data_IF_903031687784
#
_entry.id   IF_903031687784
#
_cell.length_a   1.000
_cell.length_b   1.000
_cell.length_c   1.000
_cell.angle_alpha   90.00
_cell.angle_beta   90.00
_cell.angle_gamma   90.00
#
_symmetry.space_group_name_H-M   'P 1'
#
loop_
_entity.id
_entity.type
_entity.pdbx_description
1 polymer ?
#
# COMPACT_ATOMS: atom_id res chain seq x y z
N UNK A 1 23.19 2.55 6.09
CA UNK A 1 23.44 1.47 5.44
C UNK A 1 23.07 2.85 3.57
N UNK A 2 24.40 2.45 2.98
CA UNK A 2 24.77 3.66 1.90
C UNK A 2 24.68 2.34 0.47
N UNK A 3 23.66 2.53 -0.26
CA UNK A 3 23.82 1.69 -1.57
C UNK A 3 24.25 2.93 -2.69
N UNK A 4 25.05 2.15 -3.26
CA UNK A 4 25.46 3.19 -4.87
C UNK A 4 24.38 1.98 -6.27
N UNK A 5 23.84 3.33 -6.97
CA UNK A 5 22.82 2.83 -8.14
C UNK A 5 24.19 3.55 -9.00
N UNK A 6 24.42 2.62 -9.67
CA UNK A 6 24.96 2.89 -11.20
C UNK A 6 24.56 2.21 -12.52
N UNK A 7 24.03 3.17 -13.43
CA UNK A 7 23.59 2.61 -14.45
C UNK A 7 24.32 3.35 -15.90
N UNK A 8 25.06 2.25 -16.90
CA UNK A 8 25.40 2.23 -17.90
C UNK A 8 24.39 2.00 -19.13
N UNK A 9 24.24 3.30 -19.69
CA UNK A 9 23.11 2.74 -20.96
C UNK A 9 23.72 2.96 -22.02
N UNK A 10 24.00 1.75 -22.78
CA UNK A 10 25.08 1.43 -23.91
C UNK A 10 23.83 0.80 -24.74
N UNK A 11 24.46 0.85 -26.18
CA UNK A 11 23.74 0.24 -27.12
C UNK A 11 23.17 -1.20 -26.95
N UNK A 12 21.68 -1.43 -26.92
CA UNK A 12 20.86 -2.64 -27.12
C UNK A 12 21.80 -4.63 -26.81
N UNK A 13 22.92 -4.43 -26.30
CA UNK A 13 23.10 -5.75 -25.82
C UNK A 13 23.08 -6.50 -24.66
N UNK A 14 22.22 -5.44 -23.61
CA UNK A 14 22.37 -5.96 -22.31
C UNK A 14 20.89 -6.00 -21.60
N UNK A 15 20.07 -6.21 -22.33
CA UNK A 15 18.39 -5.52 -22.00
C UNK A 15 17.70 -4.72 -21.10
N UNK A 16 18.61 -3.75 -20.44
CA UNK A 16 18.65 -2.44 -20.14
C UNK A 16 17.46 -1.34 -20.94
N UNK A 17 16.20 -1.06 -20.24
CA UNK A 17 15.85 -0.11 -21.49
C UNK A 17 16.15 1.10 -20.98
N UNK A 18 16.63 1.75 -22.25
CA UNK A 18 16.41 2.98 -22.45
C UNK A 18 15.65 3.51 -23.15
N UNK A 19 15.51 4.91 -23.07
CA UNK A 19 14.07 5.51 -23.96
C UNK A 19 14.63 5.81 -25.49
N UNK A 20 14.09 5.08 -26.59
CA UNK A 20 14.73 5.22 -27.79
C UNK A 20 14.71 6.32 -28.55
N UNK A 21 14.42 7.49 -27.55
CA UNK A 21 15.09 8.50 -28.43
C UNK A 21 16.31 9.27 -27.93
N UNK A 22 17.35 8.33 -27.13
CA UNK A 22 18.76 8.39 -27.33
C UNK A 22 19.55 7.59 -27.90
N UNK A 23 19.74 8.21 -29.21
CA UNK A 23 20.20 7.37 -30.72
C UNK A 23 21.66 8.15 -30.14
N UNK A 24 22.76 7.08 -30.20
CA UNK A 24 24.44 7.50 -30.63
C UNK A 24 25.04 7.63 -29.57
N UNK A 25 24.45 8.20 -28.33
CA UNK A 25 25.50 8.95 -27.39
C UNK A 25 25.50 8.16 -26.35
N UNK A 26 26.05 6.93 -25.57
CA UNK A 26 25.97 6.49 -24.32
C UNK A 26 25.82 7.39 -23.15
N UNK A 27 24.71 6.95 -22.33
CA UNK A 27 24.28 7.90 -21.24
C UNK A 27 24.88 7.01 -19.63
N UNK A 28 25.33 7.83 -18.81
CA UNK A 28 25.36 7.15 -17.54
C UNK A 28 24.79 8.14 -16.45
N UNK A 29 24.19 7.60 -15.33
CA UNK A 29 24.14 7.60 -14.06
C UNK A 29 24.79 6.92 -12.58
N UNK A 30 25.30 8.25 -11.97
CA UNK A 30 25.62 7.50 -10.98
C UNK A 30 25.06 8.34 -9.69
N UNK A 31 24.51 7.83 -9.03
CA UNK A 31 24.10 7.98 -7.43
C UNK A 31 24.72 7.69 -5.96
N UNK A 32 23.89 8.05 -5.36
CA UNK A 32 24.35 7.17 -3.73
C UNK A 32 23.13 7.87 -3.14
N UNK A 33 22.70 6.77 -2.40
CA UNK A 33 21.65 7.05 -1.38
C UNK A 33 22.14 6.44 0.05
N UNK A 34 21.45 7.31 1.25
CA UNK A 34 22.01 6.64 2.76
C UNK A 34 20.67 7.08 3.04
N UNK A 35 20.76 5.94 4.02
CA UNK A 35 19.55 5.77 4.71
C UNK A 35 19.41 5.64 5.91
N UNK A 36 19.62 6.61 7.11
CA UNK A 36 19.50 6.30 8.81
C UNK A 36 18.23 6.46 9.34
N UNK A 37 18.44 5.67 10.37
CA UNK A 37 17.36 5.26 10.97
C UNK A 37 17.82 4.67 12.67
N UNK A 38 17.24 5.76 13.03
CA UNK A 38 17.41 5.82 15.08
C UNK A 38 15.77 5.72 15.48
N UNK A 39 16.02 4.23 16.10
CA UNK A 39 15.07 3.66 17.35
C UNK A 39 15.29 3.87 18.71
N UNK A 40 14.60 4.68 19.37
CA UNK A 40 14.91 4.12 21.10
C UNK A 40 13.37 3.72 21.43
N UNK A 41 13.01 2.80 22.61
CA UNK A 41 12.16 2.85 22.89
C UNK A 41 12.62 1.94 24.37
N UNK A 42 11.35 2.43 25.65
CA UNK A 42 11.35 1.82 26.44
C UNK A 42 9.75 1.26 27.15
N UNK A 43 10.17 0.19 27.66
CA UNK A 43 8.53 -0.28 28.01
C UNK A 43 8.93 -0.86 29.27
N UNK A 44 7.96 -0.65 30.52
CA UNK A 44 7.60 -1.04 31.51
C UNK A 44 6.23 -2.71 31.92
N UNK A 45 6.52 -3.28 32.03
CA UNK A 45 5.64 -4.79 32.59
C UNK A 45 5.65 -4.70 33.99
N UNK A 46 3.97 -5.03 34.05
CA UNK A 46 3.58 -5.92 35.03
C UNK A 46 3.23 -6.99 34.88
N UNK A 47 3.61 -8.12 35.69
CA UNK A 47 2.62 -9.26 35.74
C UNK A 47 2.89 -9.65 36.98
N UNK A 48 1.09 -10.08 37.19
CA UNK A 48 0.87 -10.83 38.57
C UNK A 48 -0.27 -11.03 38.77
N UNK A 49 -0.56 -12.53 39.41
CA UNK A 49 -0.93 -13.65 39.44
C UNK A 49 -1.93 -13.60 41.24
N UNK A 50 -3.07 -13.36 41.66
CA UNK A 50 -3.33 -13.45 42.85
C UNK A 50 -4.70 -14.69 42.78
N UNK A 51 -4.33 -15.64 42.83
CA UNK A 51 -5.64 -16.62 43.10
C UNK A 51 -5.67 -17.17 41.92
N UNK A 52 -7.03 -17.26 41.71
CA UNK A 52 -7.67 -17.16 40.27
C UNK A 52 -7.78 -16.19 38.92
N UNK A 53 -6.99 -15.00 39.87
CA UNK A 53 -6.98 -13.51 38.89
C UNK A 53 -5.43 -13.57 38.15
N UNK A 54 -5.56 -13.69 37.44
CA UNK A 54 -4.01 -12.88 36.11
C UNK A 54 -4.39 -11.35 35.59
N UNK A 55 -3.10 -10.51 36.27
CA UNK A 55 -3.39 -9.64 35.35
C UNK A 55 -1.90 -9.49 34.72
N UNK A 56 -1.84 -8.88 33.67
CA UNK A 56 -0.83 -8.17 32.81
C UNK A 56 -0.98 -6.92 31.97
N UNK A 57 -0.04 -6.03 32.66
CA UNK A 57 0.06 -4.54 31.71
C UNK A 57 1.20 -4.38 31.57
N UNK A 58 1.12 -3.55 30.17
CA UNK A 58 2.50 -2.91 30.09
C UNK A 58 2.32 -1.64 29.00
N UNK A 59 3.51 -0.63 29.32
CA UNK A 59 3.30 0.77 29.09
C UNK A 59 4.63 0.98 28.46
N UNK A 60 4.29 1.64 27.42
CA UNK A 60 5.98 1.84 26.51
C UNK A 60 5.58 2.86 25.54
N UNK A 61 7.05 3.45 25.36
CA UNK A 61 7.18 4.58 24.39
C UNK A 61 8.01 4.18 23.44
N UNK A 62 7.88 4.60 21.96
CA UNK A 62 8.56 4.61 20.97
C UNK A 62 9.19 5.84 20.48
N UNK A 63 10.36 5.89 19.70
CA UNK A 63 10.85 7.29 19.12
C UNK A 63 11.32 6.74 18.23
N UNK A 64 11.23 6.88 17.14
CA UNK A 64 11.84 7.04 15.74
C UNK A 64 12.01 7.82 15.03
N UNK A 65 13.25 8.17 14.10
CA UNK A 65 13.87 9.13 13.18
C UNK A 65 14.54 8.86 11.86
N UNK A 66 13.89 8.83 10.67
CA UNK A 66 14.19 8.10 9.69
C UNK A 66 15.10 9.46 8.78
N UNK A 67 16.36 9.79 8.28
CA UNK A 67 16.81 10.41 7.33
C UNK A 67 17.13 9.91 5.96
N UNK A 68 16.52 10.16 4.99
CA UNK A 68 17.21 9.49 3.45
C UNK A 68 17.87 11.06 2.80
N UNK A 69 18.57 10.22 2.17
CA UNK A 69 19.54 11.25 1.61
C UNK A 69 19.60 11.07 0.36
N UNK A 70 20.02 11.54 -1.12
CA UNK A 70 20.17 11.12 -2.51
C UNK A 70 20.64 11.85 -3.16
N UNK A 71 21.67 11.49 -4.03
CA UNK A 71 22.33 12.48 -4.76
C UNK A 71 22.73 11.58 -5.83
N UNK A 72 22.27 12.30 -7.56
CA UNK A 72 22.92 11.04 -8.21
C UNK A 72 22.86 12.45 -9.61
N UNK A 73 23.95 12.16 -10.43
CA UNK A 73 24.39 12.41 -12.06
C UNK A 73 23.97 11.76 -13.17
N UNK A 74 23.73 12.57 -13.95
CA UNK A 74 23.19 11.59 -15.12
C UNK A 74 23.73 12.95 -16.53
N UNK A 75 24.39 12.09 -17.35
CA UNK A 75 25.57 12.31 -17.99
C UNK A 75 25.06 12.16 -19.46
N UNK A 76 25.62 12.89 -20.89
CA UNK A 76 25.58 12.35 -21.71
C UNK A 76 26.43 12.20 -22.57
N UNK A 77 26.81 11.16 -24.03
CA UNK A 77 28.04 11.00 -24.48
C UNK A 77 29.49 10.73 -23.65
N UNK A 78 28.77 9.55 -23.34
CA UNK A 78 29.97 8.69 -22.84
C UNK A 78 31.21 8.42 -24.32
N UNK A 79 32.47 8.82 -24.48
CA UNK A 79 32.99 8.29 -25.91
C UNK A 79 33.44 6.26 -25.82
N UNK A 80 33.16 5.49 -25.09
CA UNK A 80 33.39 4.62 -24.93
C UNK A 80 33.12 3.45 -23.31
N UNK A 81 32.47 2.15 -23.68
CA UNK A 81 32.06 1.68 -22.69
C UNK A 81 33.24 0.93 -21.41
N UNK A 82 34.60 1.43 -22.17
CA UNK A 82 35.46 0.94 -21.04
C UNK A 82 35.73 1.79 -20.09
N UNK A 83 34.89 3.08 -19.84
CA UNK A 83 35.54 4.08 -18.87
C UNK A 83 34.03 3.41 -17.58
N UNK A 84 33.26 2.96 -17.91
CA UNK A 84 31.77 2.45 -16.95
C UNK A 84 31.64 3.72 -17.03
N UNK A 85 30.91 3.85 -15.61
CA UNK A 85 30.23 5.03 -14.81
C UNK A 85 31.72 6.36 -13.87
N UNK A 86 32.58 5.47 -14.12
CA UNK A 86 33.85 5.73 -12.90
C UNK A 86 34.48 7.31 -13.65
N UNK A 87 34.20 7.78 -14.60
CA UNK A 87 35.06 8.86 -15.34
C UNK A 87 33.23 9.45 -16.08
N UNK A 88 33.07 10.47 -14.87
CA UNK A 88 32.12 11.25 -15.50
C UNK A 88 32.56 12.63 -16.21
N UNK A 89 34.03 12.54 -16.01
CA UNK A 89 34.41 13.89 -16.80
C UNK A 89 34.67 13.18 -18.46
N UNK A 90 34.47 12.21 -18.88
CA UNK A 90 34.91 12.30 -20.41
C UNK A 90 33.74 12.12 -20.87
N UNK A 91 32.31 12.78 -20.55
CA UNK A 91 31.19 12.60 -20.55
C UNK A 91 31.21 14.11 -22.11
N UNK A 92 30.60 14.60 -23.11
CA UNK A 92 30.57 15.28 -23.58
C UNK A 92 29.07 16.30 -23.24
N UNK A 93 28.36 16.05 -22.43
CA UNK A 93 27.56 16.86 -22.12
C UNK A 93 26.94 16.49 -20.62
N UNK A 94 26.20 17.30 -19.93
CA UNK A 94 25.55 17.40 -18.43
C UNK A 94 24.48 17.75 -18.69
N UNK A 95 23.04 17.71 -19.27
CA UNK A 95 22.08 17.70 -19.30
C UNK A 95 21.32 18.85 -17.89
N UNK A 96 20.96 20.03 -18.27
CA UNK A 96 19.97 20.61 -17.40
C UNK A 96 18.79 19.38 -16.46
N UNK A 97 19.11 20.06 -15.22
CA UNK A 97 18.32 18.50 -15.02
C UNK A 97 18.88 17.38 -14.22
N UNK A 98 19.96 17.42 -14.67
CA UNK A 98 20.74 15.92 -14.76
C UNK A 98 21.92 15.96 -13.28
N UNK A 99 21.90 16.21 -12.40
CA UNK A 99 22.10 16.82 -11.36
C UNK A 99 20.93 16.88 -10.34
N UNK A 100 20.66 16.30 -9.21
CA UNK A 100 19.92 16.44 -8.12
C UNK A 100 20.20 15.35 -6.97
N UNK A 101 19.61 16.06 -5.76
CA UNK A 101 20.03 15.66 -4.23
C UNK A 101 18.88 16.11 -3.64
N UNK A 102 18.14 14.67 -2.74
CA UNK A 102 17.10 14.91 -2.16
C UNK A 102 17.39 14.76 -0.58
N UNK A 103 16.70 15.38 0.75
CA UNK A 103 16.82 15.58 1.79
C UNK A 103 15.20 15.20 2.04
N UNK A 104 15.60 14.02 3.04
CA UNK A 104 13.94 13.40 3.66
C UNK A 104 14.23 13.50 5.09
N UNK A 105 12.98 13.78 5.94
CA UNK A 105 13.48 13.74 7.39
C UNK A 105 11.92 13.31 8.13
N UNK A 106 11.72 11.61 8.77
CA UNK A 106 10.82 12.19 9.49
C UNK A 106 10.45 11.28 10.50
N UNK A 107 9.90 12.03 11.57
CA UNK A 107 10.00 11.27 12.54
C UNK A 107 8.58 11.09 13.51
N UNK A 108 8.23 9.72 14.14
CA UNK A 108 7.68 9.06 14.44
C UNK A 108 8.01 8.93 16.06
N UNK A 109 7.06 9.48 16.80
CA UNK A 109 6.37 9.14 18.32
C UNK A 109 5.52 8.39 19.01
N UNK A 110 5.70 7.39 19.80
CA UNK A 110 4.44 6.66 19.59
C UNK A 110 4.33 6.17 21.36
N UNK A 111 3.21 6.14 21.68
CA UNK A 111 3.03 5.78 23.46
C UNK A 111 1.69 4.70 23.30
N UNK A 112 2.55 3.93 23.75
CA UNK A 112 1.06 2.56 24.25
C UNK A 112 0.73 2.14 25.58
N UNK A 113 -0.16 1.70 25.45
CA UNK A 113 -0.63 0.82 27.05
C UNK A 113 -1.21 -0.17 26.79
N UNK A 114 -1.01 -1.16 26.94
CA UNK A 114 -1.76 -2.46 26.89
C UNK A 114 -2.08 -3.25 28.68
N UNK A 115 -3.28 -4.09 28.70
CA UNK A 115 -3.54 -4.37 30.05
C UNK A 115 -4.49 -5.77 29.50
N UNK A 116 -4.27 -6.74 30.09
CA UNK A 116 -4.99 -8.13 30.15
C UNK A 116 -5.16 -8.70 31.82
N UNK A 117 -6.55 -9.26 31.73
CA UNK A 117 -6.90 -9.59 32.55
C UNK A 117 -7.14 -11.43 32.02
N UNK A 118 -7.04 -12.00 33.06
CA UNK A 118 -7.43 -13.42 33.06
C UNK A 118 -7.74 -13.82 34.41
N UNK A 119 -9.27 -14.66 34.08
CA UNK A 119 -10.04 -14.99 35.31
C UNK A 119 -9.79 -16.43 34.86
N UNK A 120 -9.61 -17.41 36.15
CA UNK A 120 -9.69 -18.82 35.91
C UNK A 120 -8.87 -19.60 35.14
N UNK A 121 -8.09 -18.37 34.39
CA UNK A 121 -6.99 -19.20 32.90
C UNK A 121 -7.94 -19.45 31.98
N UNK A 122 -9.47 -19.16 31.75
CA UNK A 122 -10.55 -19.36 30.79
C UNK A 122 -10.80 -18.15 30.39
N UNK A 123 -11.67 -17.53 31.04
CA UNK A 123 -11.01 -16.18 30.14
C UNK A 123 -10.31 -14.92 30.41
N UNK A 124 -10.07 -14.16 28.90
CA UNK A 124 -9.13 -13.22 28.91
C UNK A 124 -9.77 -12.13 28.38
N UNK A 125 -9.52 -10.68 28.85
CA UNK A 125 -9.60 -9.62 28.32
C UNK A 125 -8.73 -9.19 28.23
N UNK A 126 -8.41 -8.45 26.76
CA UNK A 126 -7.55 -7.26 26.86
C UNK A 126 -7.36 -6.27 26.47
N UNK A 127 -7.38 -4.97 26.46
CA UNK A 127 -7.77 -4.05 26.21
C UNK A 127 -6.22 -3.13 26.13
N UNK A 128 -6.18 -2.57 24.69
CA UNK A 128 -4.72 -2.15 24.46
C UNK A 128 -5.07 -0.48 23.97
N UNK A 129 -4.27 0.42 23.86
CA UNK A 129 -4.34 1.86 23.40
C UNK A 129 -2.74 2.38 22.93
N UNK A 130 -3.14 3.05 21.66
CA UNK A 130 -1.73 3.50 21.28
C UNK A 130 -2.14 4.96 20.37
N UNK A 131 -1.22 5.21 21.26
CA UNK A 131 -1.19 6.76 20.11
C UNK A 131 0.21 7.25 19.61
N UNK A 132 0.32 7.96 18.07
CA UNK A 132 0.74 7.47 17.01
C UNK A 132 1.16 9.38 17.13
N UNK A 133 2.08 9.85 17.26
CA UNK A 133 2.20 11.82 16.37
C UNK A 133 3.29 11.25 15.51
N UNK A 134 3.30 11.95 14.20
CA UNK A 134 4.26 11.92 12.72
C UNK A 134 4.09 13.16 12.38
N UNK A 135 5.74 13.94 11.61
CA UNK A 135 5.96 14.45 10.81
C UNK A 135 5.50 14.81 9.47
N UNK A 136 4.59 13.55 9.56
CA UNK A 136 4.27 13.10 7.75
C UNK A 136 2.58 13.99 8.07
N UNK A 137 2.19 14.02 8.76
CA UNK A 137 0.51 14.03 8.98
C UNK A 137 0.53 16.00 8.99
N UNK A 138 -0.84 16.80 8.93
CA UNK A 138 -0.71 18.00 8.90
C UNK A 138 -1.09 17.78 10.36
N UNK A 139 -0.47 19.88 10.34
CA UNK A 139 -0.06 20.11 11.69
C UNK A 139 -1.48 19.99 12.59
N UNK A 140 -2.69 20.33 12.37
CA UNK A 140 -4.14 19.69 12.95
C UNK A 140 -4.00 18.33 13.58
N UNK A 141 -3.47 17.36 13.06
CA UNK A 141 -3.64 16.25 13.02
C UNK A 141 -2.79 15.22 13.58
N UNK A 142 -1.72 15.47 13.67
CA UNK A 142 -0.19 15.32 14.52
C UNK A 142 -0.37 13.61 15.07
N UNK A 143 -1.37 13.89 16.06
CA UNK A 143 -1.68 12.37 16.51
C UNK A 143 -2.85 11.91 16.50
N UNK A 144 -2.71 10.27 15.72
CA UNK A 144 -3.49 9.21 16.20
C UNK A 144 -3.80 8.97 17.18
N UNK A 145 -4.94 8.25 17.06
CA UNK A 145 -5.45 7.29 18.77
C UNK A 145 -5.78 6.09 18.13
N UNK A 146 -5.57 4.71 18.50
CA UNK A 146 -5.73 3.57 18.00
C UNK A 146 -6.10 2.26 18.99
N UNK A 147 -6.98 2.53 19.33
CA UNK A 147 -7.72 1.73 20.38
C UNK A 147 -8.00 0.36 19.89
N UNK A 148 -8.01 -0.81 21.03
CA UNK A 148 -8.30 -2.11 20.61
C UNK A 148 -9.15 -3.13 22.02
N UNK A 149 -9.78 -3.65 22.08
CA UNK A 149 -10.46 -4.44 22.88
C UNK A 149 -10.06 -6.10 22.04
N UNK A 150 -9.54 -7.18 22.74
CA UNK A 150 -10.18 -8.06 22.51
C UNK A 150 -10.56 -9.29 24.06
N UNK A 151 -11.29 -10.50 23.64
CA UNK A 151 -11.96 -11.63 24.31
C UNK A 151 -11.48 -12.31 23.87
N UNK A 152 -10.98 -13.53 24.71
CA UNK A 152 -10.99 -15.26 24.29
C UNK A 152 -11.51 -16.03 25.24
N UNK A 153 -12.01 -16.96 25.03
CA UNK A 153 -12.72 -17.58 26.12
C UNK A 153 -12.32 -19.12 25.87
N UNK A 154 -11.83 -19.62 27.04
CA UNK A 154 -10.96 -20.92 26.80
C UNK A 154 -12.26 -22.08 27.23
N UNK A 155 -13.53 -22.55 26.60
CA UNK A 155 -14.36 -23.38 26.40
C UNK A 155 -13.67 -24.65 27.14
N UNK A 156 -12.38 -24.96 26.90
CA UNK A 156 -12.25 -26.48 26.90
C UNK A 156 -12.32 -26.64 28.75
N UNK A 157 -11.63 -25.52 28.84
CA UNK A 157 -11.71 -25.69 30.72
C UNK A 157 -13.09 -25.75 31.32
N UNK A 158 -14.25 -25.38 30.77
CA UNK A 158 -15.68 -25.61 31.06
C UNK A 158 -15.51 -27.46 31.92
N UNK A 159 -16.44 -27.53 32.78
CA UNK A 159 -17.04 -28.78 33.27
C UNK A 159 -17.75 -29.24 32.19
N UNK A 160 -18.89 -28.73 31.37
CA UNK A 160 -19.45 -29.35 30.44
C UNK A 160 -18.43 -30.13 29.42
N UNK A 161 -17.41 -29.44 28.87
CA UNK A 161 -16.53 -30.04 27.52
C UNK A 161 -15.37 -30.60 28.54
N UNK A 162 -14.86 -30.57 29.77
CA UNK A 162 -13.84 -31.47 30.38
C UNK A 162 -13.52 -32.80 29.80
N UNK A 163 -15.06 -33.78 29.67
CA UNK A 163 -14.82 -34.88 30.01
C UNK A 163 -14.70 -35.53 28.11
N UNK A 164 -14.72 -34.69 27.43
CA UNK A 164 -14.81 -34.94 26.10
C UNK A 164 -13.63 -34.99 25.63
N UNK A 165 -12.68 -36.68 25.85
CA UNK A 165 -11.85 -37.07 25.81
C UNK A 165 -11.20 -36.70 24.07
N UNK A 166 -11.45 -36.69 22.88
CA UNK A 166 -10.82 -36.10 21.71
C UNK A 166 -10.74 -34.94 21.70
N UNK A 167 -11.56 -34.09 22.45
CA UNK A 167 -10.89 -32.12 22.16
C UNK A 167 -10.39 -32.01 23.06
N UNK A 168 -9.00 -31.10 23.12
CA UNK A 168 -8.08 -31.37 23.82
C UNK A 168 -7.88 -29.61 23.78
N UNK A 169 -8.57 -28.92 23.11
CA UNK A 169 -8.49 -27.49 23.16
C UNK A 169 -10.32 -27.03 22.05
N UNK A 170 -10.51 -26.54 23.06
CA UNK A 170 -11.65 -25.16 22.37
C UNK A 170 -11.62 -23.68 22.59
N UNK A 171 -11.11 -22.96 21.74
CA UNK A 171 -10.92 -21.38 22.28
C UNK A 171 -11.60 -20.71 21.46
N UNK A 172 -13.01 -19.81 22.12
CA UNK A 172 -13.05 -18.90 20.78
C UNK A 172 -12.16 -17.23 20.70
N UNK A 173 -12.84 -16.84 19.96
CA UNK A 173 -11.63 -15.66 19.92
C UNK A 173 -12.57 -14.26 19.08
N UNK A 174 -12.46 -12.69 19.98
CA UNK A 174 -13.25 -12.41 19.10
C UNK A 174 -12.26 -10.60 19.25
N UNK A 175 -12.47 -9.95 18.83
CA UNK A 175 -11.87 -8.54 18.08
C UNK A 175 -12.23 -7.90 18.32
N UNK A 176 -12.32 -6.06 18.46
CA UNK A 176 -12.41 -4.99 17.95
C UNK A 176 -11.31 -4.06 17.88
N UNK A 177 -10.60 -3.57 16.71
CA UNK A 177 -8.89 -3.11 17.00
C UNK A 177 -9.50 -1.74 15.95
N UNK A 178 -8.24 -0.62 16.48
CA UNK A 178 -8.25 0.11 14.95
C UNK A 178 -6.60 0.43 14.82
N UNK A 179 -6.71 0.75 13.54
CA UNK A 179 -4.71 0.76 13.50
C UNK A 179 -5.02 2.08 12.59
N UNK A 180 -3.54 2.92 12.44
CA UNK A 180 -3.29 3.93 11.70
C UNK A 180 -2.36 3.70 10.49
N UNK A 181 -2.82 4.04 9.35
CA UNK A 181 -1.87 4.01 8.15
C UNK A 181 -0.91 5.37 7.54
N UNK A 182 -0.03 5.36 7.41
CA UNK A 182 0.47 6.48 6.43
C UNK A 182 1.13 6.66 5.35
N UNK A 183 0.88 5.09 4.42
CA UNK A 183 1.57 4.02 3.48
C UNK A 183 1.59 5.61 2.41
N UNK A 184 0.40 6.13 1.98
CA UNK A 184 0.42 6.96 0.72
C UNK A 184 0.80 8.25 1.44
N UNK A 185 1.41 8.76 2.62
CA UNK A 185 2.13 10.15 2.82
C UNK A 185 4.18 9.97 2.76
N UNK A 186 4.38 11.38 1.74
CA UNK A 186 5.93 11.05 2.28
C UNK A 186 6.25 12.14 2.81
N UNK A 187 7.39 12.40 3.08
CA UNK A 187 7.95 13.60 3.98
C UNK A 187 7.49 14.98 3.12
N UNK A 188 7.30 15.86 3.78
CA UNK A 188 6.93 17.13 3.11
C UNK A 188 5.57 17.62 2.52
N UNK A 189 4.46 16.44 2.66
CA UNK A 189 3.31 16.13 1.72
C UNK A 189 2.35 17.49 2.17
N UNK A 190 2.35 17.62 3.16
CA UNK A 190 1.50 18.77 3.96
C UNK A 190 1.79 20.33 3.37
N UNK A 191 3.09 20.25 3.35
CA UNK A 191 3.55 21.47 3.01
C UNK A 191 3.76 21.75 1.39
N UNK A 192 3.74 22.81 1.01
CA UNK A 192 3.47 23.67 -0.09
C UNK A 192 4.81 23.02 -0.68
N UNK A 193 5.48 22.91 -1.73
CA UNK A 193 6.50 22.48 -2.57
C UNK A 193 6.88 22.98 -3.59
N UNK A 194 8.09 23.46 -3.76
CA UNK A 194 8.80 24.43 -5.21
C UNK A 194 9.27 23.39 -5.56
N UNK A 195 9.75 22.98 -6.99
CA UNK A 195 10.75 22.81 -7.98
C UNK A 195 10.68 23.22 -8.79
N UNK A 196 12.49 23.08 -9.80
CA UNK A 196 12.33 24.35 -10.65
C UNK A 196 12.09 23.30 -11.98
N UNK A 197 11.45 24.13 -12.33
CA UNK A 197 10.25 23.92 -13.45
C UNK A 197 10.74 24.22 -15.06
N UNK A 198 11.94 25.20 -15.45
CA UNK A 198 13.07 25.03 -16.37
C UNK A 198 14.06 26.15 -16.36
N UNK A 199 14.52 26.92 -17.56
CA UNK A 199 15.48 27.91 -17.37
C UNK A 199 15.16 28.85 -18.47
N UNK A 200 15.07 30.18 -17.64
CA UNK A 200 14.43 31.22 -19.11
C UNK A 200 15.96 32.14 -19.37
N UNK A 201 15.95 32.49 -20.50
CA UNK A 201 16.86 33.71 -20.78
C UNK A 201 16.45 34.68 -20.16
N UNK A 202 17.01 34.96 -19.00
CA UNK A 202 16.25 36.61 -18.42
C UNK A 202 17.70 37.38 -18.88
N UNK A 203 17.87 38.41 -19.61
CA UNK A 203 18.90 39.65 -20.19
C UNK A 203 20.13 38.60 -20.48
N UNK A 204 19.82 37.71 -21.43
CA UNK A 204 20.74 36.66 -21.98
C UNK A 204 21.06 35.59 -20.85
N UNK A 205 21.12 36.13 -19.63
CA UNK A 205 21.11 34.67 -18.76
C UNK A 205 20.59 33.83 -18.53
N UNK A 206 20.85 32.52 -18.60
CA UNK A 206 20.02 31.52 -17.98
C UNK A 206 19.93 31.66 -16.42
N UNK A 207 18.37 32.07 -16.32
CA UNK A 207 18.01 31.89 -14.79
C UNK A 207 16.63 30.48 -14.25
N UNK A 208 17.02 29.95 -13.69
CA UNK A 208 16.02 28.87 -12.66
C UNK A 208 14.96 29.42 -12.48
N UNK A 209 13.62 28.65 -13.37
CA UNK A 209 12.58 29.05 -12.87
C UNK A 209 11.68 28.37 -11.94
N UNK A 210 11.12 28.19 -10.42
CA UNK A 210 10.31 27.57 -9.58
C UNK A 210 9.18 27.69 -10.41
N UNK A 211 8.64 26.42 -9.87
CA UNK A 211 6.88 26.38 -9.79
C UNK A 211 6.54 25.30 -8.79
N UNK A 212 5.23 25.41 -8.43
CA UNK A 212 4.95 24.68 -7.45
C UNK A 212 4.57 23.60 -7.77
N UNK A 213 4.50 22.37 -7.43
CA UNK A 213 4.49 20.83 -7.06
C UNK A 213 3.67 20.49 -7.00
N UNK A 214 2.75 21.09 -5.86
CA UNK A 214 1.90 20.32 -4.92
C UNK A 214 1.38 21.54 -3.91
N UNK A 215 -0.08 21.70 -3.56
CA UNK A 215 -0.72 22.22 -2.36
C UNK A 215 -0.57 21.88 -1.40
N UNK A 216 -0.58 22.85 -0.29
CA UNK A 216 -0.70 22.00 0.93
C UNK A 216 -1.60 21.55 1.80
N UNK A 217 -1.71 20.70 2.68
CA UNK A 217 -3.16 19.82 3.37
C UNK A 217 -2.82 20.07 4.75
N UNK A 218 -2.74 20.79 5.27
CA UNK A 218 -2.94 21.10 7.00
C UNK A 218 -3.75 19.95 7.98
N UNK A 219 -4.60 19.91 7.26
CA UNK A 219 -5.92 18.93 7.26
C UNK A 219 -5.19 17.78 7.38
N UNK A 220 -4.81 16.76 6.48
CA UNK A 220 -3.78 15.53 6.24
C UNK A 220 -3.90 14.37 7.91
N UNK A 221 -4.45 13.53 7.81
CA UNK A 221 -4.42 12.80 9.04
C UNK A 221 -4.28 11.24 8.55
N UNK A 222 -4.06 10.46 9.34
CA UNK A 222 -4.03 9.10 9.58
C UNK A 222 -5.33 8.45 8.49
N UNK A 223 -4.67 7.20 7.58
CA UNK A 223 -5.72 6.68 7.09
C UNK A 223 -6.14 5.23 8.46
N UNK A 224 -7.76 5.27 8.94
CA UNK A 224 -7.96 4.54 9.97
C UNK A 224 -8.99 2.93 9.41
N UNK A 225 -7.96 1.94 9.72
CA UNK A 225 -8.67 0.83 9.54
C UNK A 225 -9.13 0.58 10.71
N UNK A 226 -10.67 0.18 10.92
CA UNK A 226 -11.11 -0.81 11.86
C UNK A 226 -11.47 -1.72 11.61
N UNK A 227 -11.26 -2.78 12.54
CA UNK A 227 -10.89 -4.43 12.07
C UNK A 227 -12.30 -5.05 13.38
N UNK A 228 -13.10 -5.70 13.17
CA UNK A 228 -14.00 -7.05 13.61
C UNK A 228 -13.29 -7.89 13.33
N UNK A 229 -13.04 -8.96 14.48
CA UNK A 229 -12.46 -10.01 13.84
C UNK A 229 -13.77 -11.55 15.29
N UNK A 230 -13.90 -12.92 14.72
CA UNK A 230 -14.01 -13.43 15.24
C UNK A 230 -13.61 -15.12 14.91
N UNK A 231 -13.48 -15.70 15.66
CA UNK A 231 -12.50 -17.00 15.65
C UNK A 231 -12.44 -17.94 16.88
N UNK A 232 -12.52 -19.19 16.14
CA UNK A 232 -12.28 -20.64 16.81
C UNK A 232 -10.81 -20.96 16.41
N UNK A 233 -10.54 -21.70 18.10
CA UNK A 233 -9.28 -22.63 17.83
C UNK A 233 -9.62 -24.06 18.68
N UNK A 234 -9.89 -25.25 17.45
CA UNK A 234 -9.93 -26.47 18.16
C UNK A 234 -8.74 -27.31 17.92
N UNK A 235 -8.49 -27.90 18.90
CA UNK A 235 -7.16 -29.08 18.92
C UNK A 235 -8.08 -30.60 19.48
N UNK A 236 -7.51 -31.28 18.78
CA UNK A 236 -8.11 -32.90 18.97
C UNK A 236 -6.98 -34.06 19.00
N UNK A 237 -7.37 -35.08 19.70
CA UNK A 237 -6.18 -36.07 19.88
C UNK A 237 -4.86 -35.57 20.58
N UNK A 238 -4.74 -34.58 21.67
CA UNK A 238 -3.37 -33.91 22.45
C UNK A 238 -3.33 -33.26 21.35
N UNK A 239 -3.59 -32.65 20.36
CA UNK A 239 -3.48 -31.51 19.73
C UNK A 239 -2.45 -32.31 18.37
N UNK A 240 -2.56 -33.33 18.34
CA UNK A 240 -2.24 -33.68 17.13
C UNK A 240 -3.10 -33.30 15.60
N UNK A 241 -4.11 -32.71 15.78
CA UNK A 241 -5.20 -32.05 14.66
C UNK A 241 -5.94 -30.92 15.24
N UNK A 242 -5.21 -29.72 14.63
CA UNK A 242 -5.50 -28.55 15.36
C UNK A 242 -6.02 -28.00 14.05
N UNK A 243 -7.27 -27.02 14.09
CA UNK A 243 -7.90 -27.03 13.47
C UNK A 243 -7.85 -25.04 13.81
N UNK A 244 -8.28 -24.32 12.79
CA UNK A 244 -8.53 -22.29 13.38
C UNK A 244 -9.43 -22.21 11.94
N UNK A 245 -10.40 -21.46 12.66
CA UNK A 245 -11.19 -20.48 11.81
C UNK A 245 -11.40 -19.53 12.21
N UNK A 246 -11.19 -18.47 11.86
CA UNK A 246 -11.39 -17.08 11.83
C UNK A 246 -12.24 -16.09 10.55
N UNK A 247 -13.09 -15.84 11.12
CA UNK A 247 -13.90 -14.76 10.01
C UNK A 247 -13.74 -12.90 10.51
N UNK A 248 -13.24 -12.17 9.54
CA UNK A 248 -13.13 -10.54 9.91
C UNK A 248 -13.75 -9.65 8.72
N UNK A 249 -13.98 -8.40 9.63
CA UNK A 249 -14.38 -7.87 8.62
C UNK A 249 -13.64 -6.60 8.94
N UNK A 250 -12.92 -5.57 7.90
CA UNK A 250 -12.18 -4.87 8.13
C UNK A 250 -12.76 -3.30 7.06
N UNK A 251 -12.96 -2.21 7.93
CA UNK A 251 -13.41 -0.93 6.77
C UNK A 251 -12.35 0.24 7.25
N UNK A 252 -11.29 0.62 6.05
CA UNK A 252 -10.50 1.62 5.83
C UNK A 252 -11.19 2.95 5.51
N UNK A 253 -11.04 3.83 6.64
CA UNK A 253 -11.58 5.23 6.48
C UNK A 253 -10.44 6.51 6.21
N UNK A 254 -11.07 7.47 5.64
CA UNK A 254 -9.55 8.44 5.27
C UNK A 254 -8.57 8.19 4.90
N UNK A 255 -9.23 7.39 3.74
CA UNK A 255 -8.54 7.13 2.99
C UNK A 255 -7.83 8.31 1.76
N UNK A 256 -6.55 8.04 1.68
CA UNK A 256 -5.79 9.22 1.02
C UNK A 256 -6.26 9.17 -0.72
N UNK A 257 -6.48 9.92 -1.00
CA UNK A 257 -6.56 10.12 -2.75
C UNK A 257 -5.75 11.95 -3.30
N UNK A 258 -5.53 11.91 -4.08
CA UNK A 258 -5.32 13.17 -5.40
C UNK A 258 -6.61 13.57 -5.78
N UNK A 259 -7.09 14.37 -5.34
CA UNK A 259 -8.14 14.89 -5.98
C UNK A 259 -7.85 16.10 -7.01
N UNK A 260 -8.80 16.28 -8.37
CA UNK A 260 -8.45 17.52 -9.12
C UNK A 260 -9.09 18.24 -8.45
N UNK A 261 -8.35 19.70 -8.42
CA UNK A 261 -8.72 21.18 -8.11
C UNK A 261 -8.81 22.16 -9.02
N UNK A 262 -9.31 22.95 -9.01
CA UNK A 262 -9.35 24.57 -9.99
C UNK A 262 -8.31 25.20 -9.35
N UNK A 263 -7.55 25.74 -10.72
CA UNK A 263 -6.08 26.30 -10.21
C UNK A 263 -7.16 27.87 -11.31
N UNK A 264 -6.67 29.46 -10.21
CA UNK A 264 -7.11 29.09 -9.19
C UNK A 264 -8.25 28.89 -8.63
N UNK A 265 -8.31 28.53 -7.11
CA UNK A 265 -7.50 29.33 -5.70
C UNK A 265 -6.42 28.31 -5.84
N UNK A 266 -7.08 26.78 -5.85
CA UNK A 266 -5.28 25.87 -5.60
C UNK A 266 -3.86 26.80 -6.28
N UNK A 267 -3.01 26.52 -5.46
CA UNK A 267 -1.73 26.92 -6.84
C UNK A 267 -1.11 25.73 -7.41
N UNK A 268 -1.78 24.67 -7.46
CA UNK A 268 -1.11 23.43 -8.25
C UNK A 268 -3.26 22.65 -8.51
N UNK A 269 -3.18 22.00 -9.18
CA UNK A 269 -3.84 21.01 -10.16
C UNK A 269 -4.62 19.46 -9.33
N UNK A 270 -3.67 19.22 -8.58
CA UNK A 270 -4.39 18.46 -7.57
C UNK A 270 -3.85 18.82 -5.85
N UNK A 271 -4.95 17.99 -5.34
CA UNK A 271 -4.62 18.33 -3.60
C UNK A 271 -5.05 16.45 -2.92
N UNK A 272 -3.77 16.50 -1.90
CA UNK A 272 -4.20 14.98 -1.14
C UNK A 272 -4.78 15.50 -0.12
N UNK A 273 -6.08 14.14 -0.04
CA UNK A 273 -7.12 14.61 1.05
C UNK A 273 -7.81 13.12 1.22
N UNK A 274 -7.87 13.41 2.77
CA UNK A 274 -8.33 11.86 3.48
C UNK A 274 -9.85 11.74 3.53
N UNK A 275 -10.47 11.52 2.47
CA UNK A 275 -11.99 11.43 1.93
C UNK A 275 -12.94 9.96 1.22
N UNK A 276 -11.47 9.26 0.90
CA UNK A 276 -11.67 7.62 0.52
C UNK A 276 -12.29 6.73 1.68
N UNK A 277 -12.80 5.79 1.32
CA UNK A 277 -13.14 4.56 2.03
C UNK A 277 -13.06 3.28 1.37
N UNK A 278 -13.15 2.07 2.05
CA UNK A 278 -12.79 1.03 1.56
C UNK A 278 -13.16 -0.12 2.93
N UNK A 279 -13.55 -1.33 1.95
CA UNK A 279 -14.11 -2.43 3.14
C UNK A 279 -13.07 -3.45 3.05
N UNK A 280 -12.85 -5.01 3.72
CA UNK A 280 -11.98 -5.88 3.30
C UNK A 280 -12.68 -6.89 4.19
N UNK A 281 -13.12 -8.30 3.84
CA UNK A 281 -13.87 -9.26 4.68
C UNK A 281 -13.30 -10.54 4.17
N UNK A 282 -13.04 -11.80 4.91
CA UNK A 282 -12.39 -12.99 4.94
C UNK A 282 -12.47 -13.87 5.64
N UNK A 283 -12.61 -14.99 5.10
CA UNK A 283 -12.70 -16.42 6.05
C UNK A 283 -11.37 -17.15 5.86
N UNK A 284 -10.91 -17.58 7.32
CA UNK A 284 -9.35 -18.12 6.72
C UNK A 284 -9.62 -19.06 7.58
N UNK A 285 -9.20 -20.66 7.47
CA UNK A 285 -9.03 -21.76 7.80
C UNK A 285 -7.64 -22.33 7.75
N UNK A 286 -7.22 -22.75 8.83
CA UNK A 286 -5.73 -23.25 9.29
C UNK A 286 -5.88 -24.43 9.56
N UNK A 287 -5.06 -25.36 9.23
CA UNK A 287 -5.63 -26.99 9.85
C UNK A 287 -3.66 -27.29 10.15
N UNK A 288 -3.84 -28.05 10.81
CA UNK A 288 -2.45 -29.00 11.33
C UNK A 288 -2.20 -30.24 11.92
N UNK A 289 -1.69 -31.07 11.22
CA UNK A 289 -2.22 -32.22 11.45
C UNK A 289 -0.69 -33.04 11.72
N UNK A 290 -0.56 -33.79 12.42
CA UNK A 290 0.88 -34.48 12.95
C UNK A 290 0.53 -36.04 13.48
N UNK A 291 0.20 -36.65 12.42
CA UNK A 291 -0.16 -38.27 11.82
C UNK A 291 0.96 -38.87 12.66
N UNK A 292 2.45 -38.34 12.61
CA UNK A 292 3.04 -39.48 13.19
C UNK A 292 4.30 -38.41 13.98
N UNK A 293 4.04 -38.65 15.61
CA UNK A 293 4.97 -38.61 16.46
C UNK A 293 5.57 -39.91 17.03
N UNK A 294 6.88 -40.13 16.83
CA UNK A 294 7.62 -41.29 17.26
C UNK A 294 8.94 -40.24 17.81
N UNK A 295 9.56 -41.54 18.40
CA UNK A 295 11.24 -40.63 18.99
C UNK A 295 11.86 -40.38 17.85
N UNK A 296 11.87 -41.21 16.83
CA UNK A 296 13.21 -40.92 16.07
C UNK A 296 11.99 -40.80 14.35
N UNK A 297 10.90 -40.40 14.10
CA UNK A 297 9.92 -39.95 12.89
C UNK A 297 8.77 -39.02 13.76
N UNK A 298 9.19 -37.94 13.17
CA UNK A 298 7.72 -36.95 13.16
C UNK A 298 7.58 -36.47 11.47
N UNK A 299 6.07 -36.64 11.32
CA UNK A 299 5.47 -35.66 10.00
C UNK A 299 4.00 -35.09 10.58
N UNK A 300 4.67 -33.33 10.21
CA UNK A 300 3.75 -32.46 10.19
C UNK A 300 3.04 -31.80 8.61
N UNK A 301 2.07 -31.65 9.20
CA UNK A 301 1.39 -31.02 7.76
C UNK A 301 0.65 -29.68 8.10
N UNK A 302 0.61 -29.11 7.39
CA UNK A 302 0.57 -27.91 7.61
C UNK A 302 -0.18 -27.48 6.17
N UNK A 303 -1.72 -26.98 6.35
CA UNK A 303 -2.68 -26.27 5.44
C UNK A 303 -3.24 -24.79 5.70
N UNK A 304 -3.10 -24.22 5.22
CA UNK A 304 -4.07 -22.62 4.95
C UNK A 304 -4.70 -22.23 4.07
N UNK A 305 -5.99 -21.95 4.09
CA UNK A 305 -6.89 -21.61 3.18
C UNK A 305 -7.92 -20.17 3.66
N UNK A 306 -7.52 -18.78 2.47
CA UNK A 306 -8.15 -17.70 2.85
C UNK A 306 -9.20 -17.61 1.50
N UNK A 307 -10.21 -16.94 1.83
CA UNK A 307 -11.08 -16.32 1.30
C UNK A 307 -11.28 -14.87 1.41
N UNK A 308 -10.79 -14.14 0.46
CA UNK A 308 -11.33 -12.34 0.84
C UNK A 308 -11.74 -12.00 -0.25
N UNK A 309 -12.83 -10.92 0.39
CA UNK A 309 -13.54 -10.38 -1.05
C UNK A 309 -13.01 -8.21 -0.41
N UNK A 310 -12.66 -7.90 -1.20
CA UNK A 310 -12.72 -6.27 -0.78
C UNK A 310 -13.38 -5.50 -1.70
N UNK A 311 -13.91 -4.26 -1.11
CA UNK A 311 -14.83 -2.99 -1.92
C UNK A 311 -14.40 -2.26 -1.58
N UNK A 312 -13.85 -1.56 -3.07
CA UNK A 312 -14.17 0.30 -2.84
C UNK A 312 -15.57 1.00 -2.69
N UNK A 313 -15.33 1.75 -1.37
CA UNK A 313 -17.05 1.81 -1.09
C UNK A 313 -17.00 3.58 -1.70
N UNK A 314 -16.19 4.26 -1.67
CA UNK A 314 -16.32 5.74 -2.07
C UNK A 314 -14.58 6.11 -2.27
N UNK A 315 -15.38 7.19 -3.16
CA UNK A 315 -13.64 8.17 -3.54
C UNK A 315 -14.11 9.47 -3.54
N UNK A 316 -15.27 10.08 -2.85
CA UNK A 316 -15.94 11.32 -2.60
C UNK A 316 -16.20 11.85 -1.44
N UNK A 317 -15.96 12.50 -1.06
CA UNK A 317 -16.79 13.75 -0.23
C UNK A 317 -16.66 14.91 -0.39
N UNK A 318 -16.27 15.55 0.98
CA UNK A 318 -16.46 17.17 1.92
C UNK A 318 -15.34 17.45 2.02
N UNK A 319 -14.35 18.52 1.60
CA UNK A 319 -13.67 19.14 2.09
C UNK A 319 -13.63 20.57 2.26
N UNK A 320 -13.57 21.00 3.49
CA UNK A 320 -13.60 22.69 3.90
C UNK A 320 -14.97 23.52 2.95
N UNK A 321 -15.94 22.30 3.25
CA UNK A 321 -17.17 22.40 2.57
C UNK A 321 -17.03 22.58 0.89
N UNK A 322 -16.13 22.25 0.57
CA UNK A 322 -16.15 21.68 -1.11
C UNK A 322 -16.28 20.30 -1.30
N UNK A 323 -17.24 20.07 -2.14
CA UNK A 323 -17.64 18.79 -2.58
C UNK A 323 -16.07 18.20 -3.42
N UNK A 324 -15.47 17.33 -2.81
CA UNK A 324 -14.20 16.46 -3.64
C UNK A 324 -15.05 15.55 -4.30
N UNK A 325 -14.86 15.09 -5.97
CA UNK A 325 -15.23 13.84 -6.37
C UNK A 325 -13.71 13.53 -7.13
N UNK A 326 -14.05 11.97 -7.13
CA UNK A 326 -12.98 11.67 -8.07
C UNK A 326 -13.94 11.05 -8.73
N UNK A 327 -13.81 10.56 -10.30
CA UNK A 327 -14.13 9.79 -11.04
C UNK A 327 -14.63 8.40 -10.62
N UNK A 328 -15.77 7.89 -11.32
CA UNK A 328 -16.03 6.67 -10.37
C UNK A 328 -15.60 5.13 -11.09
N UNK A 329 -14.87 5.60 -12.11
CA UNK A 329 -14.18 4.34 -13.01
C UNK A 329 -12.85 5.38 -13.06
N UNK A 330 -11.65 5.37 -12.53
CA UNK A 330 -10.36 5.23 -12.92
C UNK A 330 -9.42 4.47 -13.63
N UNK A 331 -8.69 4.56 -14.85
CA UNK A 331 -7.56 3.52 -14.89
C UNK A 331 -6.52 3.71 -13.84
N UNK A 332 -5.91 2.65 -13.57
CA UNK A 332 -4.71 2.37 -13.02
C UNK A 332 -3.43 1.45 -13.19
N UNK A 333 -4.03 0.76 -14.55
CA UNK A 333 -3.09 -0.26 -14.84
C UNK A 333 -3.01 -0.32 -16.16
N UNK A 334 -2.04 -0.40 -17.16
CA UNK A 334 -1.84 -0.46 -18.54
C UNK A 334 -0.69 -1.76 -19.35
N UNK A 335 -1.60 -1.85 -20.24
CA UNK A 335 -0.47 -2.91 -20.73
C UNK A 335 0.57 -2.66 -21.81
N UNK A 336 1.77 -1.93 -21.65
CA UNK A 336 2.51 -1.81 -22.53
C UNK A 336 2.57 -3.17 -23.98
N UNK A 337 2.96 -2.12 -24.98
CA UNK A 337 3.91 -3.09 -26.27
C UNK A 337 2.78 -4.13 -26.42
N UNK A 338 1.30 -4.33 -26.29
CA UNK A 338 0.63 -5.28 -27.01
C UNK A 338 -0.16 -4.95 -28.25
N UNK A 339 0.62 -4.66 -29.31
CA UNK A 339 0.42 -4.80 -30.60
C UNK A 339 -0.98 -3.91 -30.77
N UNK A 340 -1.59 -2.71 -30.19
CA UNK A 340 -3.03 -2.00 -29.71
C UNK A 340 -2.55 -0.84 -30.51
N UNK A 341 -2.48 -0.79 -32.51
CA UNK A 341 -2.10 0.68 -32.91
C UNK A 341 -3.22 1.57 -32.30
N UNK A 342 -2.73 2.36 -32.02
CA UNK A 342 -3.54 3.38 -31.44
C UNK A 342 -5.02 3.55 -30.31
N UNK A 343 -4.69 2.21 -29.68
CA UNK A 343 -6.01 2.01 -28.86
C UNK A 343 -5.31 2.40 -27.31
N UNK A 344 -6.60 2.65 -26.33
CA UNK A 344 -6.48 2.43 -25.12
C UNK A 344 -5.97 1.52 -24.52
N UNK A 345 -4.85 1.30 -24.02
CA UNK A 345 -4.00 0.56 -23.18
C UNK A 345 -4.48 0.22 -22.00
N UNK A 346 -5.22 0.64 -21.53
CA UNK A 346 -5.92 0.75 -19.56
C UNK A 346 -6.50 -0.59 -20.23
N UNK A 347 -5.89 -1.50 -18.90
CA UNK A 347 -6.79 -3.09 -18.39
C UNK A 347 -7.00 -3.27 -17.15
N UNK A 348 -6.48 -2.76 -16.28
CA UNK A 348 -6.74 -2.38 -14.86
C UNK A 348 -7.47 -1.25 -14.42
N UNK A 349 -8.73 -1.08 -13.50
CA UNK A 349 -9.52 -0.47 -12.91
C UNK A 349 -9.30 0.09 -11.83
N UNK A 350 -9.94 0.67 -10.96
CA UNK A 350 -10.30 1.47 -9.93
C UNK A 350 -11.80 1.59 -10.80
N UNK A 351 -12.96 1.08 -9.40
CA UNK A 351 -14.42 1.36 -9.93
C UNK A 351 -14.65 1.42 -8.36
N UNK A 352 -15.49 2.35 -7.85
CA UNK A 352 -16.38 1.99 -6.93
C UNK A 352 -17.57 1.44 -6.97
N UNK A 353 -17.83 1.13 -5.61
CA UNK A 353 -18.48 -0.52 -5.86
C UNK A 353 -18.05 -1.78 -5.85
N UNK A 354 -16.85 -1.73 -6.44
CA UNK A 354 -16.21 -3.05 -7.41
C UNK A 354 -15.07 -3.50 -6.16
N UNK A 355 -14.31 -4.60 -6.34
CA UNK A 355 -12.87 -4.74 -5.74
C UNK A 355 -11.64 -3.76 -6.55
N UNK A 356 -10.57 -3.39 -5.62
CA UNK A 356 -9.66 -2.92 -6.07
C UNK A 356 -9.04 -3.83 -7.31
N UNK A 357 -8.58 -2.44 -8.24
CA UNK A 357 -8.01 -3.35 -9.57
C UNK A 357 -9.03 -4.28 -9.91
N UNK A 358 -9.70 -3.97 -10.83
CA UNK A 358 -10.39 -5.10 -11.67
C UNK A 358 -9.89 -4.82 -12.48
N UNK A 359 -10.03 -5.75 -13.97
CA UNK A 359 -10.15 -6.01 -15.20
C UNK A 359 -11.35 -5.57 -15.60
N UNK A 360 -11.34 -4.37 -16.17
CA UNK A 360 -11.90 -4.00 -17.49
C UNK A 360 -12.32 -3.66 -18.86
N UNK A 361 -12.20 -4.62 -19.26
CA UNK A 361 -12.28 -4.70 -20.90
C UNK A 361 -13.21 -4.82 -21.50
N UNK A 362 -13.13 -4.23 -22.99
CA UNK A 362 -14.09 -4.79 -23.59
C UNK A 362 -14.38 -6.04 -23.76
N UNK A 363 -15.34 -6.78 -24.58
CA UNK A 363 -15.12 -8.21 -24.80
C UNK A 363 -15.39 -8.16 -26.51
N UNK A 364 -14.66 -8.94 -26.87
CA UNK A 364 -13.96 -9.09 -27.89
C UNK A 364 -14.76 -10.61 -28.81
N UNK A 365 -15.90 -10.57 -29.58
CA UNK A 365 -16.53 -12.05 -30.07
C UNK A 365 -15.96 -12.28 -31.47
N UNK A 366 -14.50 -12.07 -31.32
CA UNK A 366 -13.90 -12.49 -33.05
C UNK A 366 -13.38 -11.54 -33.95
N UNK A 367 -13.37 -12.12 -34.91
CA UNK A 367 -12.23 -10.86 -35.98
C UNK A 367 -13.51 -10.93 -37.08
N UNK A 368 -13.69 -9.84 -37.62
CA UNK A 368 -14.19 -9.73 -38.74
C UNK A 368 -12.89 -8.91 -40.03
N UNK A 369 -13.50 -9.72 -41.21
CA UNK A 369 -13.04 -9.62 -42.77
C UNK A 369 -13.43 -8.25 -43.18
N UNK A 370 -12.85 -7.31 -43.14
CA UNK A 370 -13.22 -5.74 -43.82
C UNK A 370 -13.38 -5.41 -45.37
N UNK A 371 -13.95 -4.89 -46.23
CA UNK A 371 -13.92 -5.07 -47.16
C UNK A 371 -12.84 -5.03 -47.93
N UNK A 372 -11.57 -4.03 -47.57
CA UNK A 372 -10.43 -3.99 -47.76
C UNK A 372 -9.68 -5.36 -47.34
N UNK A 373 -9.70 -6.44 -46.98
CA UNK A 373 -9.39 -7.45 -46.67
C UNK A 373 -8.48 -7.84 -45.48
N UNK A 374 -8.77 -6.33 -44.52
CA UNK A 374 -7.77 -6.18 -43.00
C UNK A 374 -9.12 -6.72 -42.57
N UNK A 375 -8.20 -7.52 -41.16
CA UNK A 375 -9.43 -7.72 -40.16
C UNK A 375 -9.30 -6.97 -39.00
N UNK A 376 -10.41 -6.66 -38.47
CA UNK A 376 -10.94 -5.64 -36.93
C UNK A 376 -11.23 -7.02 -36.19
N UNK A 377 -11.25 -6.38 -34.71
CA UNK A 377 -11.94 -7.15 -33.62
C UNK A 377 -13.44 -6.86 -33.94
N UNK A 378 -14.31 -8.09 -33.59
CA UNK A 378 -15.68 -7.57 -33.75
C UNK A 378 -16.18 -7.95 -31.93
N UNK A 379 -16.50 -6.11 -31.19
CA UNK A 379 -16.34 -5.59 -29.89
C UNK A 379 -18.14 -5.55 -29.74
N UNK A 380 -18.27 -6.41 -28.87
CA UNK A 380 -19.49 -6.49 -28.13
C UNK A 380 -20.34 -4.87 -28.10
N UNK A 381 -21.42 -4.74 -28.52
CA UNK A 381 -22.05 -3.71 -28.04
C UNK A 381 -23.36 -4.20 -26.66
N UNK A 382 -22.34 -3.99 -25.63
CA UNK A 382 -23.00 -4.11 -24.06
C UNK A 382 -24.45 -3.41 -23.99
N UNK A 383 -24.10 -2.41 -24.84
CA UNK A 383 -25.53 -1.36 -23.60
C UNK A 383 -26.82 -1.86 -25.12
N UNK A 384 -26.49 -2.54 -25.88
CA UNK A 384 -27.26 -2.15 -27.19
C UNK A 384 -27.49 -1.16 -27.76
N UNK A 385 -26.72 -0.15 -27.96
CA UNK A 385 -27.35 1.36 -28.30
C UNK A 385 -27.00 1.41 -29.79
N UNK A 386 -26.37 0.04 -30.31
CA UNK A 386 -25.83 0.26 -31.73
C UNK A 386 -24.94 0.98 -32.10
N UNK A 387 -23.91 1.24 -31.23
CA UNK A 387 -22.30 2.04 -31.76
C UNK A 387 -21.67 1.23 -30.41
N UNK A 388 -20.04 0.99 -30.90
CA UNK A 388 -19.23 0.39 -29.76
C UNK A 388 -18.24 1.39 -29.30
N UNK A 389 -18.64 1.87 -27.96
CA UNK A 389 -18.11 2.93 -27.37
C UNK A 389 -16.92 2.50 -26.03
N UNK A 390 -16.16 2.27 -26.33
CA UNK A 390 -14.31 2.14 -25.64
C UNK A 390 -14.12 2.75 -24.77
N UNK A 391 -15.11 4.10 -24.25
CA UNK A 391 -14.66 5.06 -23.31
C UNK A 391 -14.88 4.53 -21.86
N UNK A 392 -14.65 4.93 -20.88
CA UNK A 392 -14.92 4.95 -19.44
C UNK A 392 -16.28 4.96 -19.12
N UNK A 393 -16.88 3.67 -18.76
CA UNK A 393 -18.34 3.48 -18.79
C UNK A 393 -18.81 3.06 -19.86
N UNK A 394 -18.37 3.24 -21.03
CA UNK A 394 -18.77 2.61 -22.34
C UNK A 394 -19.09 0.87 -22.43
N UNK A 395 -18.80 0.10 -23.48
CA UNK A 395 -19.01 -1.40 -23.90
C UNK A 395 -17.86 -2.18 -23.17
N UNK A 396 -17.55 -1.86 -22.09
CA UNK A 396 -16.58 -2.78 -21.23
C UNK A 396 -17.28 -3.53 -20.43
N UNK A 397 -16.40 -4.70 -19.66
CA UNK A 397 -17.39 -5.37 -18.24
C UNK A 397 -16.21 -5.93 -17.35
N UNK A 398 -16.70 -6.04 -15.93
CA UNK A 398 -15.51 -6.44 -15.53
C UNK A 398 -15.35 -8.23 -15.51
N UNK A 399 -14.04 -8.66 -16.15
CA UNK A 399 -13.81 -9.18 -16.67
C UNK A 399 -13.08 -11.04 -15.76
N UNK A 400 -12.22 -9.54 -14.10
CA UNK A 400 -12.17 -10.43 -13.44
C UNK A 400 -10.98 -9.01 -11.91
N UNK A 401 -10.96 -9.72 -11.11
CA UNK A 401 -9.56 -8.89 -10.17
C UNK A 401 -8.55 -9.24 -10.53
N UNK A 402 -7.59 -8.29 -10.74
CA UNK A 402 -5.70 -8.13 -10.65
C UNK A 402 -6.13 -8.74 -9.60
N UNK A 403 -5.52 -9.61 -8.89
CA UNK A 403 -5.22 -10.50 -7.60
C UNK A 403 -3.50 -9.93 -7.47
N UNK A 404 -3.16 -9.15 -6.23
CA UNK A 404 -1.65 -8.44 -5.99
C UNK A 404 -0.85 -9.48 -6.33
#
# INVERSE_FOLDING_TARGET
>A
ISTFASYLCGSTENGMFCPTWVWAQGNVYRGEFKKEEWLGNVALSFNKQIGIHRISAEASSEYRKLTKTAFWVYAKGIPTNDFGYDNLGATAARPYGGTESTYEDQSLASVMGSATYSLLDRYSLSVNARGDGSSMVGDNNTWGFFPSVSFTWDMKKEGFLANIKPLSMLKLRTGLGQAGNLGGISAYTTMNTVRQTGIVPIKSSPTVTLGMVRNNNPDLKWETKTTFNIGADLGFFANRLMLTAEYYYSKTSDMLYAYEVPVPPFAYNTLLANIGSMSNRGFEIGLSVQPISKKDMELNINMNLSFQSNKLISLSGNYKGMSMTAADITAIGSLDGAGQNGGDNNVVYQIVGQPLGVFYLPHCKGLVKNENGSYSYDIEDLDHNGKVDLSDGGDRYIAGQATP
#
